data_IF_554843696731
#
_entry.id   IF_554843696731
#
_cell.length_a   1.000
_cell.length_b   1.000
_cell.length_c   1.000
_cell.angle_alpha   90.00
_cell.angle_beta   90.00
_cell.angle_gamma   90.00
#
_symmetry.space_group_name_H-M   'P 1'
#
loop_
_entity.id
_entity.type
_entity.pdbx_description
1 polymer ?
#
# COMPACT_ATOMS: atom_id res chain seq x y z
N UNK A 1 4.08 11.17 19.45
CA UNK A 1 3.13 11.17 18.17
C UNK A 1 3.53 12.10 17.48
N UNK A 2 3.35 13.61 17.84
CA UNK A 2 3.55 14.50 16.92
C UNK A 2 5.36 14.65 16.22
N UNK A 3 6.18 14.29 17.03
CA UNK A 3 7.56 14.35 16.21
C UNK A 3 7.74 13.41 15.09
N UNK A 4 6.89 12.52 14.99
CA UNK A 4 6.77 11.24 14.35
C UNK A 4 5.87 11.17 12.80
N UNK A 5 4.85 12.38 13.27
CA UNK A 5 3.75 12.71 12.30
C UNK A 5 4.93 13.84 11.55
N UNK A 6 5.66 14.92 12.06
CA UNK A 6 5.92 16.18 11.67
C UNK A 6 7.30 15.08 10.24
N UNK A 7 7.82 14.61 10.73
CA UNK A 7 9.02 13.88 10.07
C UNK A 7 8.75 13.26 9.14
N UNK A 8 7.31 12.58 8.69
CA UNK A 8 6.59 12.00 7.75
C UNK A 8 5.93 12.73 6.61
N UNK A 9 5.27 13.89 7.24
CA UNK A 9 4.97 15.03 6.67
C UNK A 9 6.25 16.18 5.66
N UNK A 10 7.23 16.35 6.37
CA UNK A 10 8.37 16.57 5.89
C UNK A 10 8.90 15.78 4.77
N UNK A 11 8.87 14.54 4.79
CA UNK A 11 9.75 13.42 3.81
C UNK A 11 8.21 13.74 2.45
N UNK A 12 7.13 13.73 3.04
CA UNK A 12 6.35 13.81 2.04
C UNK A 12 6.22 15.24 1.08
N UNK A 13 6.85 16.24 1.81
CA UNK A 13 6.65 17.34 1.01
C UNK A 13 7.80 17.86 0.31
N UNK A 14 9.09 16.97 0.13
CA UNK A 14 9.99 16.73 -0.40
C UNK A 14 9.65 16.03 -1.93
N UNK A 15 8.61 14.88 -1.75
CA UNK A 15 8.57 14.43 -3.00
C UNK A 15 6.95 14.15 -3.11
N UNK A 16 6.39 14.70 -3.23
CA UNK A 16 4.71 14.60 -3.05
C UNK A 16 3.47 13.79 -3.65
N UNK A 17 3.88 13.60 -5.30
CA UNK A 17 3.46 13.11 -6.19
C UNK A 17 5.16 12.19 -6.97
N UNK A 18 5.61 10.96 -6.19
CA UNK A 18 6.17 10.01 -6.14
C UNK A 18 6.10 9.45 -7.84
N UNK A 19 6.97 9.32 -8.58
CA UNK A 19 6.36 8.89 -10.33
C UNK A 19 6.09 7.31 -10.17
N UNK A 20 6.04 6.98 -11.33
CA UNK A 20 5.35 5.29 -11.57
C UNK A 20 6.64 4.22 -11.18
N UNK A 21 7.74 4.93 -11.42
CA UNK A 21 9.14 3.57 -11.06
C UNK A 21 8.86 3.91 -9.96
N UNK A 22 9.53 5.04 -8.68
CA UNK A 22 9.67 5.06 -7.19
C UNK A 22 8.22 4.39 -6.72
N UNK A 23 6.99 4.20 -7.14
CA UNK A 23 6.08 3.73 -6.26
C UNK A 23 5.95 2.17 -6.98
N UNK A 24 6.32 1.78 -7.66
CA UNK A 24 6.84 0.33 -8.27
C UNK A 24 7.72 -0.30 -7.39
N UNK A 25 8.81 0.13 -7.31
CA UNK A 25 9.93 -0.17 -6.47
C UNK A 25 9.22 -0.16 -4.75
N UNK A 26 8.48 0.56 -4.28
CA UNK A 26 7.97 0.54 -3.21
C UNK A 26 7.07 -0.78 -3.13
N UNK A 27 6.07 -0.73 -4.41
CA UNK A 27 5.61 -2.21 -3.76
C UNK A 27 5.81 -3.20 -4.13
N UNK A 28 7.53 -3.33 -5.04
CA UNK A 28 8.17 -4.48 -4.75
C UNK A 28 8.35 -4.95 -3.70
N UNK A 29 9.18 -3.49 -3.13
CA UNK A 29 9.57 -3.94 -1.56
C UNK A 29 8.88 -4.08 -0.37
N UNK A 30 7.72 -3.92 -0.54
CA UNK A 30 6.60 -4.28 0.21
C UNK A 30 5.78 -5.88 -0.20
N UNK A 31 5.76 -6.16 -1.20
CA UNK A 31 5.70 -7.91 -1.59
C UNK A 31 7.04 -8.42 -1.22
N UNK A 32 8.01 -8.31 -1.40
CA UNK A 32 9.12 -8.44 -0.21
C UNK A 32 9.04 -8.52 1.05
N UNK A 33 8.22 -7.58 1.65
CA UNK A 33 8.65 -7.70 3.23
C UNK A 33 7.47 -8.88 3.41
N UNK A 34 6.27 -8.66 3.09
CA UNK A 34 5.32 -9.68 3.39
C UNK A 34 5.46 -10.93 3.79
N UNK A 35 6.34 -10.99 2.36
CA UNK A 35 6.69 -12.50 1.91
C UNK A 35 7.35 -13.05 2.83
N UNK A 36 8.74 -12.28 3.49
CA UNK A 36 9.79 -12.71 3.97
C UNK A 36 9.63 -12.57 5.66
N UNK A 37 8.21 -11.73 6.30
CA UNK A 37 8.24 -11.96 7.16
C UNK A 37 6.67 -12.45 7.72
N UNK A 38 6.14 -13.18 6.65
CA UNK A 38 4.77 -13.94 7.08
C UNK A 38 4.84 -14.86 7.89
N UNK A 39 5.48 -15.28 8.49
CA UNK A 39 5.59 -16.18 9.60
C UNK A 39 5.89 -15.64 11.09
N UNK A 40 6.07 -14.02 11.11
CA UNK A 40 6.84 -13.13 11.80
C UNK A 40 5.16 -12.59 12.37
N UNK A 41 4.83 -12.25 11.37
CA UNK A 41 3.32 -12.17 11.25
C UNK A 41 2.23 -13.10 11.83
N UNK A 42 2.31 -13.93 11.69
CA UNK A 42 1.51 -15.36 11.95
C UNK A 42 1.56 -15.30 13.21
N UNK A 43 2.64 -15.23 13.72
CA UNK A 43 2.86 -15.37 14.89
C UNK A 43 2.63 -14.45 16.18
N UNK A 44 2.51 -13.12 15.31
CA UNK A 44 2.33 -11.92 16.48
C UNK A 44 0.53 -11.86 16.38
N UNK A 45 0.16 -12.33 14.99
CA UNK A 45 -1.55 -12.42 15.25
C UNK A 45 -1.93 -13.78 16.19
N UNK A 46 -1.12 -14.78 16.45
CA UNK A 46 -1.33 -15.44 17.31
C UNK A 46 -1.84 -15.31 18.78
N UNK A 47 -0.17 -14.72 18.91
CA UNK A 47 -0.51 -13.89 20.40
C UNK A 47 -1.39 -12.72 20.81
N UNK A 48 -1.89 -11.89 19.73
CA UNK A 48 -2.96 -10.77 20.16
C UNK A 48 -3.98 -11.49 19.90
N UNK A 49 -4.46 -12.55 19.07
CA UNK A 49 -6.03 -13.23 19.32
C UNK A 49 -5.99 -14.37 19.85
N UNK A 50 -5.02 -15.18 20.36
CA UNK A 50 -5.18 -16.81 20.41
C UNK A 50 -5.68 -17.32 19.53
N UNK A 51 -5.70 -18.91 19.28
CA UNK A 51 -6.06 -19.97 18.69
C UNK A 51 -6.39 -19.81 17.01
N UNK A 52 -5.74 -19.02 16.69
CA UNK A 52 -5.56 -18.82 14.99
C UNK A 52 -4.42 -19.96 14.54
N UNK A 53 -4.79 -21.11 13.75
CA UNK A 53 -3.31 -21.73 12.71
C UNK A 53 -2.73 -20.77 12.61
N UNK A 54 -1.09 -20.88 12.52
CA UNK A 54 -0.41 -19.92 11.51
C UNK A 54 -0.73 -19.95 10.18
N UNK A 55 -1.31 -21.37 9.30
CA UNK A 55 -1.55 -21.45 7.82
C UNK A 55 -2.64 -20.31 7.68
N UNK A 56 -3.47 -20.26 8.48
CA UNK A 56 -5.20 -19.52 8.54
C UNK A 56 -4.58 -18.14 8.13
N UNK A 57 -3.36 -17.56 9.10
CA UNK A 57 -3.13 -16.22 9.06
C UNK A 57 -2.44 -16.09 7.76
N UNK A 58 -1.71 -17.14 7.16
CA UNK A 58 -0.43 -17.04 6.15
C UNK A 58 -2.04 -16.92 4.85
N UNK A 59 -2.82 -17.83 4.99
CA UNK A 59 -4.04 -17.69 3.66
C UNK A 59 -5.23 -16.64 3.84
N UNK A 60 -4.91 -16.11 4.64
CA UNK A 60 -5.83 -14.95 4.96
C UNK A 60 -5.76 -13.41 5.35
N UNK A 61 -4.55 -13.36 5.53
CA UNK A 61 -3.95 -12.50 6.02
C UNK A 61 -3.07 -11.73 5.02
N UNK A 62 -1.91 -12.79 5.18
CA UNK A 62 -0.62 -12.31 4.08
C UNK A 62 -1.38 -12.52 2.85
N UNK A 63 -1.51 -13.85 2.19
CA UNK A 63 -2.16 -13.83 0.76
C UNK A 63 -2.61 -12.77 0.11
N UNK A 64 -3.98 -12.10 0.71
CA UNK A 64 -4.66 -11.35 0.10
C UNK A 64 -3.77 -9.56 0.02
N UNK A 65 -2.95 -9.30 1.02
CA UNK A 65 -2.37 -8.42 1.29
C UNK A 65 -1.03 -8.47 -0.06
N UNK A 66 -0.62 -9.71 -0.39
CA UNK A 66 0.75 -10.16 -1.16
C UNK A 66 -0.31 -10.08 -2.77
N UNK A 67 -1.48 -10.51 -3.56
CA UNK A 67 -2.35 -10.51 -4.31
C UNK A 67 -2.52 -8.85 -4.73
N UNK A 68 -3.35 -8.38 -3.64
CA UNK A 68 -3.91 -7.25 -3.74
C UNK A 68 -2.31 -6.21 -4.57
N UNK A 69 -0.96 -6.23 -3.78
CA UNK A 69 0.31 -5.54 -3.98
C UNK A 69 0.33 -5.85 -5.69
N UNK A 70 0.87 -7.62 -5.90
CA UNK A 70 0.85 -8.12 -7.61
C UNK A 70 -0.17 -6.82 -8.12
N UNK A 71 -1.73 -7.06 -8.14
CA UNK A 71 -2.48 -6.44 -8.51
C UNK A 71 -1.99 -5.44 -9.09
N UNK A 72 -1.76 -4.38 -7.98
CA UNK A 72 -1.51 -2.42 -8.04
C UNK A 72 -0.47 -2.70 -8.69
N UNK A 73 0.72 -3.82 -8.83
CA UNK A 73 2.26 -3.57 -9.29
C UNK A 73 1.67 -3.24 -10.94
N UNK A 74 0.68 -4.59 -11.17
CA UNK A 74 0.35 -4.50 -12.41
C UNK A 74 -0.33 -3.76 -13.78
N UNK A 75 -1.39 -3.09 -12.82
CA UNK A 75 -1.66 -1.80 -12.95
C UNK A 75 -1.68 -0.42 -12.99
N UNK A 76 -0.45 -0.22 -12.30
CA UNK A 76 -0.23 0.91 -11.34
C UNK A 76 -0.11 2.39 -12.07
N UNK A 77 0.31 1.59 -13.78
CA UNK A 77 0.93 2.52 -14.73
C UNK A 77 -0.06 3.16 -15.12
N UNK A 78 -1.09 2.78 -15.51
CA UNK A 78 -2.62 2.50 -15.89
C UNK A 78 -3.50 3.62 -15.16
N UNK A 79 -3.41 3.20 -14.05
CA UNK A 79 -4.15 4.24 -13.05
C UNK A 79 -3.45 5.49 -12.57
N UNK A 80 -1.96 5.92 -13.15
CA UNK A 80 -1.81 7.29 -12.95
C UNK A 80 -2.25 7.84 -14.15
N UNK A 81 -2.23 7.10 -15.18
CA UNK A 81 -2.19 8.38 -16.52
C UNK A 81 -3.52 9.62 -16.15
N UNK A 82 -2.95 10.09 -16.31
CA UNK A 82 -3.64 11.77 -16.21
C UNK A 82 -4.98 11.52 -17.20
N UNK A 83 -5.95 11.95 -16.32
CA UNK A 83 -7.46 11.50 -17.11
C UNK A 83 -8.06 12.93 -17.35
N UNK A 84 -8.61 13.17 -18.97
CA UNK A 84 -9.07 14.52 -18.93
C UNK A 84 -10.29 13.98 -18.11
N UNK A 85 -10.74 15.37 -16.90
CA UNK A 85 -12.22 15.25 -16.20
C UNK A 85 -12.83 15.86 -16.96
N UNK A 86 -14.08 15.68 -17.51
CA UNK A 86 -15.12 17.30 -18.17
C UNK A 86 -15.76 17.18 -16.58
N UNK A 87 -15.50 18.79 -16.06
CA UNK A 87 -15.95 19.06 -14.87
C UNK A 87 -17.89 19.25 -15.92
N UNK A 88 -18.37 19.21 -14.31
CA UNK A 88 -19.98 19.18 -14.82
C UNK A 88 -20.59 20.63 -15.03
N UNK A 89 -21.29 21.34 -16.09
CA UNK A 89 -21.41 22.40 -16.16
C UNK A 89 -21.67 23.41 -15.01
N UNK A 90 -22.11 23.05 -13.86
CA UNK A 90 -22.73 23.10 -12.14
C UNK A 90 -21.36 23.64 -12.11
N UNK A 91 -19.89 23.37 -11.94
CA UNK A 91 -18.77 24.09 -11.64
C UNK A 91 -18.21 24.94 -12.66
N UNK A 92 -18.98 25.37 -13.45
CA UNK A 92 -18.68 26.35 -14.67
C UNK A 92 -18.68 27.46 -13.95
N UNK A 93 -17.69 28.99 -13.59
CA UNK A 93 -17.49 30.16 -13.29
C UNK A 93 -18.41 30.89 -14.38
N UNK A 94 -19.89 31.70 -13.82
CA UNK A 94 -20.39 32.13 -14.40
C UNK A 94 -19.78 33.38 -14.31
#
# INVERSE_FOLDING_TARGET
MQALFDTLHAHYRKTPFPGVRERRQWLLALERCLIHEQKAFAQAIEQDFGHRAVSHTQLVDVLPSVLAVRHAKRHLARWMRPRRARLSPLFWPS
#
